data_IF_732548092160
#
_entry.id   IF_732548092160
#
_cell.length_a   1.000
_cell.length_b   1.000
_cell.length_c   1.000
_cell.angle_alpha   90.00
_cell.angle_beta   90.00
_cell.angle_gamma   90.00
#
_symmetry.space_group_name_H-M   'P 1'
#
loop_
_entity.id
_entity.type
_entity.pdbx_description
1 polymer ?
#
# COMPACT_ATOMS: atom_id res chain seq x y z
N UNK A 1 13.82 -15.02 3.78
CA UNK A 1 13.75 -15.03 2.91
C UNK A 1 12.37 -15.59 2.78
N UNK A 2 11.96 -14.85 1.17
CA UNK A 2 10.77 -15.96 1.09
C UNK A 2 10.42 -17.20 0.84
N UNK A 3 9.55 -17.80 1.26
CA UNK A 3 9.41 -19.10 1.50
C UNK A 3 8.01 -19.39 1.00
N UNK A 4 8.09 -20.58 0.46
CA UNK A 4 7.03 -21.45 -0.24
C UNK A 4 6.17 -22.20 0.88
N UNK A 5 4.50 -22.32 0.90
CA UNK A 5 4.14 -22.37 1.78
C UNK A 5 3.18 -23.36 0.83
N UNK A 6 2.46 -24.40 1.79
CA UNK A 6 0.93 -25.38 0.86
C UNK A 6 -0.40 -24.29 1.55
N UNK A 7 -0.62 -23.86 0.65
CA UNK A 7 -2.36 -22.81 0.77
C UNK A 7 -2.97 -24.15 1.49
N UNK A 8 -2.93 -25.31 1.32
CA UNK A 8 -4.03 -26.19 2.82
C UNK A 8 -3.80 -26.30 3.69
N UNK A 9 -2.35 -25.91 4.35
CA UNK A 9 -2.19 -25.38 5.42
C UNK A 9 -1.86 -24.00 6.22
N UNK A 10 -2.72 -22.95 5.31
CA UNK A 10 -2.88 -21.88 5.90
C UNK A 10 -4.48 -21.69 6.93
N UNK A 11 -4.93 -21.04 7.50
CA UNK A 11 -5.94 -20.96 8.44
C UNK A 11 -7.16 -20.94 7.42
N UNK A 12 -6.56 -20.26 6.49
CA UNK A 12 -8.11 -20.62 5.07
C UNK A 12 -8.32 -20.87 4.29
N UNK A 13 -9.34 -21.98 4.75
CA UNK A 13 -9.85 -23.14 3.68
C UNK A 13 -10.03 -22.64 2.52
N UNK A 14 -10.93 -21.78 2.61
CA UNK A 14 -10.49 -21.33 0.83
C UNK A 14 -9.74 -20.57 -0.31
N UNK A 15 -8.06 -20.41 1.04
CA UNK A 15 -6.98 -19.51 0.17
C UNK A 15 -6.66 -20.12 -1.33
N UNK A 16 -7.06 -22.12 -1.14
CA UNK A 16 -6.31 -22.78 -2.18
C UNK A 16 -7.48 -22.23 -3.77
N UNK A 17 -8.36 -22.41 -3.12
CA UNK A 17 -9.95 -22.59 -4.40
C UNK A 17 -9.60 -21.28 -5.68
N UNK A 18 -9.13 -20.18 -4.84
CA UNK A 18 -8.56 -18.88 -5.75
C UNK A 18 -7.58 -19.30 -6.53
N UNK A 19 -6.70 -20.03 -6.10
CA UNK A 19 -5.18 -19.79 -6.58
C UNK A 19 -4.92 -20.31 -8.12
N UNK A 20 -6.50 -20.69 -8.91
CA UNK A 20 -6.20 -21.29 -10.13
C UNK A 20 -7.29 -20.22 -10.94
N UNK A 21 -8.04 -19.44 -10.31
CA UNK A 21 -9.40 -18.55 -10.45
C UNK A 21 -9.00 -17.83 -11.59
N UNK A 22 -9.55 -17.45 -12.68
CA UNK A 22 -9.13 -16.61 -13.99
C UNK A 22 -8.86 -15.44 -13.56
N UNK A 23 -10.12 -14.88 -12.45
CA UNK A 23 -9.76 -13.69 -11.84
C UNK A 23 -10.30 -13.37 -10.19
N UNK A 24 -8.63 -13.82 -9.73
CA UNK A 24 -8.84 -13.68 -8.37
C UNK A 24 -8.93 -12.57 -7.42
N UNK A 25 -9.10 -11.45 -8.03
CA UNK A 25 -8.40 -10.32 -7.61
C UNK A 25 -10.01 -9.60 -7.15
N UNK A 26 -10.09 -8.87 -5.82
CA UNK A 26 -11.03 -8.47 -5.74
C UNK A 26 -10.63 -7.01 -4.81
N UNK A 27 -12.17 -5.88 -5.28
CA UNK A 27 -11.83 -4.75 -5.08
C UNK A 27 -12.80 -3.90 -3.93
N UNK A 28 -12.06 -3.51 -2.95
CA UNK A 28 -12.90 -2.36 -1.89
C UNK A 28 -12.73 -1.25 -2.07
N UNK A 29 -13.82 -0.42 -1.76
CA UNK A 29 -13.61 1.19 -1.79
C UNK A 29 -14.39 1.57 -0.59
N UNK A 30 -13.37 2.43 -0.19
CA UNK A 30 -13.37 2.76 1.32
C UNK A 30 -13.16 4.52 1.30
N UNK A 31 -13.85 5.52 1.91
CA UNK A 31 -13.43 6.66 2.17
C UNK A 31 -12.42 7.00 3.35
N UNK A 32 -11.29 7.58 3.53
CA UNK A 32 -10.50 7.75 4.80
C UNK A 32 -10.63 9.17 5.35
N UNK A 33 -10.68 9.29 6.20
CA UNK A 33 -10.16 10.47 7.08
C UNK A 33 -9.39 11.25 6.75
N UNK A 34 -8.83 11.89 6.17
CA UNK A 34 -7.51 12.48 5.73
C UNK A 34 -6.99 13.45 6.54
N UNK A 35 -7.79 13.98 7.43
CA UNK A 35 -7.52 15.45 7.75
C UNK A 35 -6.56 15.18 8.71
N UNK A 36 -6.12 14.47 10.11
CA UNK A 36 -4.89 14.26 10.98
C UNK A 36 -3.43 14.23 10.23
N UNK A 37 -3.14 13.62 8.69
CA UNK A 37 -2.44 13.24 7.86
C UNK A 37 -1.80 14.41 7.28
N UNK A 38 -3.46 15.46 6.90
CA UNK A 38 -2.77 17.10 6.04
C UNK A 38 -2.31 18.16 7.26
N UNK A 39 -3.08 17.97 8.44
CA UNK A 39 -2.59 18.89 9.81
C UNK A 39 -1.06 18.68 10.04
N UNK A 40 -0.77 17.31 10.33
CA UNK A 40 0.46 16.80 9.90
C UNK A 40 1.82 17.24 8.47
N UNK A 41 1.04 17.49 7.88
CA UNK A 41 2.23 17.54 6.73
C UNK A 41 2.20 19.26 6.50
N UNK A 42 1.25 19.63 7.23
CA UNK A 42 1.52 21.39 6.87
C UNK A 42 2.03 22.18 7.92
N UNK A 43 2.03 21.09 9.31
CA UNK A 43 3.52 21.65 10.73
C UNK A 43 4.27 21.34 10.42
N UNK A 44 4.56 20.26 9.36
CA UNK A 44 6.37 20.04 9.19
C UNK A 44 6.56 19.46 8.00
N UNK A 45 7.65 19.32 7.29
CA UNK A 45 7.95 19.44 5.70
C UNK A 45 7.40 18.15 5.66
N UNK A 46 6.70 17.61 5.59
CA UNK A 46 6.23 16.45 5.53
C UNK A 46 5.60 16.07 4.26
N UNK A 47 5.56 15.02 3.28
CA UNK A 47 4.97 15.38 2.04
C UNK A 47 3.23 13.88 2.70
N UNK A 48 2.68 15.00 1.55
CA UNK A 48 1.13 13.99 2.21
C UNK A 48 1.01 12.49 1.55
N UNK A 49 1.90 12.18 0.62
CA UNK A 49 1.91 11.19 0.19
C UNK A 49 2.89 9.87 0.37
N UNK A 50 3.86 10.59 1.10
CA UNK A 50 5.09 9.45 1.79
C UNK A 50 4.09 9.17 3.22
N UNK A 51 3.26 10.19 3.78
CA UNK A 51 2.83 10.23 4.99
C UNK A 51 1.49 8.86 4.95
N UNK A 52 0.78 8.74 3.76
CA UNK A 52 0.13 7.70 3.54
C UNK A 52 0.38 6.52 3.21
N UNK A 53 1.63 6.66 2.48
CA UNK A 53 2.48 5.06 2.14
C UNK A 53 3.25 4.87 3.62
N UNK A 54 3.48 5.96 4.59
CA UNK A 54 4.23 5.32 5.99
C UNK A 54 2.95 4.36 6.81
N UNK A 55 1.85 5.09 6.69
CA UNK A 55 0.40 4.55 7.52
C UNK A 55 0.05 3.28 6.75
N UNK A 56 0.00 3.26 5.52
CA UNK A 56 -0.63 1.85 4.54
C UNK A 56 0.82 0.69 5.36
N UNK A 57 2.11 0.84 4.98
CA UNK A 57 3.19 -0.27 5.48
C UNK A 57 2.88 -0.60 7.13
N UNK A 58 2.39 0.54 8.15
CA UNK A 58 2.33 0.18 9.37
C UNK A 58 0.80 -0.53 9.74
N UNK A 59 0.04 -0.24 8.34
CA UNK A 59 -1.53 -1.17 8.53
C UNK A 59 -1.06 -2.44 8.13
N UNK A 60 -0.46 -2.57 6.79
CA UNK A 60 -0.14 -3.96 6.65
C UNK A 60 1.10 -4.95 7.90
N UNK A 61 1.57 -4.21 8.13
CA UNK A 61 2.61 -4.75 9.00
C UNK A 61 2.08 -5.88 9.99
N UNK A 62 0.60 -4.91 10.43
CA UNK A 62 -0.15 -5.47 11.27
C UNK A 62 -1.58 -6.70 10.96
N UNK A 63 -1.06 -6.72 9.57
CA UNK A 63 -2.39 -7.78 9.22
C UNK A 63 -1.53 -8.79 8.66
N UNK A 64 -1.55 -9.90 9.51
CA UNK A 64 -0.82 -11.17 9.07
C UNK A 64 -1.27 -11.52 7.52
N UNK A 65 -2.25 -11.57 6.68
CA UNK A 65 -2.42 -11.89 5.37
C UNK A 65 -1.05 -11.06 4.55
N UNK A 66 -1.12 -9.84 4.85
CA UNK A 66 -0.03 -9.56 3.41
C UNK A 66 1.23 -10.26 3.93
N UNK A 67 1.94 -11.14 4.98
CA UNK A 67 2.91 -11.88 4.54
C UNK A 67 2.85 -13.26 3.58
N UNK A 68 1.70 -13.08 3.37
CA UNK A 68 1.48 -13.98 1.86
C UNK A 68 1.30 -13.18 0.32
N UNK A 69 2.15 -14.28 -0.52
CA UNK A 69 1.76 -13.54 -1.79
C UNK A 69 1.82 -14.86 -2.58
N UNK A 70 0.30 -14.90 -3.45
CA UNK A 70 0.42 -15.98 -5.10
C UNK A 70 1.32 -15.67 -6.10
N UNK A 71 2.58 -16.02 -5.99
CA UNK A 71 3.60 -16.35 -7.22
C UNK A 71 3.81 -17.41 -7.77
N UNK A 72 3.44 -17.29 -9.56
CA UNK A 72 4.07 -17.93 -10.08
C UNK A 72 3.44 -19.37 -10.13
N UNK A 73 2.00 -19.46 -9.33
CA UNK A 73 0.95 -20.48 -9.08
C UNK A 73 1.49 -21.37 -7.64
N UNK A 74 1.95 -20.43 -6.75
CA UNK A 74 2.68 -20.86 -5.73
C UNK A 74 2.25 -20.16 -4.19
N UNK A 75 2.10 -20.12 -3.29
CA UNK A 75 1.98 -19.10 -2.11
C UNK A 75 3.33 -19.33 -1.40
N UNK A 76 3.22 -17.79 -1.22
CA UNK A 76 4.56 -17.35 -1.01
C UNK A 76 4.49 -16.95 0.61
N UNK A 77 4.99 -17.41 1.45
CA UNK A 77 5.22 -16.54 2.71
C UNK A 77 6.52 -15.71 2.77
N UNK A 78 6.33 -14.13 3.09
CA UNK A 78 7.32 -12.88 2.97
C UNK A 78 7.81 -12.75 4.73
N UNK A 79 9.02 -12.42 4.59
CA UNK A 79 9.01 -11.86 6.71
C UNK A 79 9.29 -10.19 6.18
N UNK A 80 9.91 -9.65 5.36
CA UNK A 80 9.81 -8.46 5.22
C UNK A 80 8.42 -7.91 4.00
N UNK A 81 8.23 -6.63 4.42
CA UNK A 81 7.40 -5.70 3.27
C UNK A 81 7.45 -4.42 3.18
N UNK A 82 7.31 -4.32 1.60
CA UNK A 82 7.79 -2.44 1.46
C UNK A 82 6.34 -1.62 0.47
N UNK A 83 6.67 -1.03 0.43
CA UNK A 83 5.56 0.11 -0.52
C UNK A 83 5.94 0.51 -1.34
N UNK A 84 5.44 -0.10 -2.60
CA UNK A 84 5.57 0.61 -3.88
C UNK A 84 5.09 2.03 -4.48
N UNK A 85 5.52 2.96 -4.75
CA UNK A 85 4.96 4.36 -5.03
C UNK A 85 5.23 4.58 -6.94
N UNK A 86 4.51 4.86 -7.43
CA UNK A 86 4.66 5.59 -8.82
C UNK A 86 5.38 6.91 -8.50
N UNK A 87 6.70 7.18 -8.91
CA UNK A 87 7.58 8.25 -9.34
C UNK A 87 7.27 9.28 -10.56
N UNK A 88 6.80 10.30 -10.54
CA UNK A 88 6.90 11.31 -12.00
C UNK A 88 8.39 11.47 -12.06
N UNK A 89 8.90 11.68 -13.39
CA UNK A 89 10.35 11.45 -13.87
C UNK A 89 10.44 13.16 -14.23
N UNK A 90 11.71 13.45 -14.19
CA UNK A 90 12.45 15.04 -14.87
C UNK A 90 12.10 15.10 -15.59
N UNK A 91 12.42 14.39 -16.69
CA UNK A 91 11.95 13.84 -18.71
C UNK A 91 10.95 13.79 -18.71
N UNK A 92 9.35 13.68 -17.79
CA UNK A 92 8.49 13.26 -18.48
C UNK A 92 8.37 11.48 -17.93
N UNK A 93 6.99 11.25 -17.94
CA UNK A 93 6.73 10.27 -17.71
C UNK A 93 6.94 9.37 -16.47
N UNK A 94 6.40 8.35 -15.98
CA UNK A 94 6.87 7.81 -14.86
C UNK A 94 7.41 6.14 -14.17
N UNK A 95 7.65 6.14 -13.28
CA UNK A 95 9.15 5.12 -13.04
C UNK A 95 8.20 4.50 -11.45
N UNK A 96 8.63 3.30 -11.31
CA UNK A 96 8.34 2.81 -9.63
C UNK A 96 9.39 2.83 -8.77
N UNK A 97 8.76 2.54 -7.39
CA UNK A 97 10.35 2.83 -6.00
C UNK A 97 9.78 2.34 -4.78
N UNK A 98 10.45 0.87 -4.60
CA UNK A 98 10.26 0.25 -3.59
C UNK A 98 10.39 0.64 -2.23
N UNK A 99 9.76 1.04 -1.00
CA UNK A 99 10.48 1.71 -0.01
C UNK A 99 10.39 0.59 0.89
N UNK A 100 11.39 0.13 1.41
CA UNK A 100 11.07 -1.20 3.34
C UNK A 100 9.96 -0.11 3.85
N UNK A 101 9.28 -0.88 4.42
CA UNK A 101 8.16 -0.76 5.70
C UNK A 101 8.92 -0.27 6.99
N UNK A 102 8.43 0.77 7.59
CA UNK A 102 9.60 0.78 9.07
C UNK A 102 8.53 1.78 9.97
N UNK A 103 8.35 0.94 10.76
CA UNK A 103 7.90 1.86 12.27
C UNK A 103 8.03 3.18 12.88
N UNK A 104 9.43 3.77 12.30
CA UNK A 104 9.55 5.32 12.60
C UNK A 104 9.54 5.67 11.11
N UNK A 105 8.45 6.97 11.73
CA UNK A 105 8.33 7.61 10.82
C UNK A 105 9.57 8.91 10.04
N UNK A 106 10.42 8.92 10.88
CA UNK A 106 11.72 9.80 10.22
C UNK A 106 12.40 8.76 9.48
N UNK A 107 12.49 7.68 9.77
CA UNK A 107 13.16 6.90 8.61
C UNK A 107 13.03 6.66 7.47
N UNK A 108 11.74 5.88 7.91
CA UNK A 108 11.28 5.90 6.85
C UNK A 108 10.73 7.39 5.31
N UNK A 109 10.45 8.50 6.06
CA UNK A 109 10.94 9.79 5.65
C UNK A 109 12.02 9.76 4.64
N UNK A 110 12.96 9.59 5.62
CA UNK A 110 14.47 9.93 4.79
C UNK A 110 14.56 8.52 3.75
N UNK A 111 14.52 7.36 3.36
CA UNK A 111 14.23 6.76 2.61
C UNK A 111 13.38 6.76 1.57
N UNK A 112 12.14 7.16 2.06
CA UNK A 112 11.13 7.47 0.82
C UNK A 112 11.69 8.62 0.16
N UNK A 113 12.25 9.75 0.49
CA UNK A 113 12.86 11.22 -0.43
C UNK A 113 13.92 10.87 -0.79
N UNK A 114 14.86 9.87 -0.34
CA UNK A 114 16.56 9.45 -1.15
C UNK A 114 16.09 8.53 -2.23
N UNK A 115 15.32 7.66 -2.41
CA UNK A 115 14.90 6.63 -2.88
C UNK A 115 14.11 7.22 -4.38
N UNK A 116 12.98 7.79 -4.09
CA UNK A 116 12.11 8.51 -5.08
C UNK A 116 13.01 10.01 -5.71
N UNK A 117 13.79 10.30 -4.78
CA UNK A 117 15.07 11.18 -5.68
C UNK A 117 15.90 10.38 -6.49
N UNK A 118 16.83 9.86 -6.21
CA UNK A 118 17.34 8.92 -6.94
C UNK A 118 16.24 8.43 -8.23
N UNK A 119 15.06 7.81 -8.47
CA UNK A 119 13.99 6.70 -9.29
C UNK A 119 13.80 8.29 -10.45
N UNK A 120 13.68 9.48 -9.75
CA UNK A 120 13.43 10.68 -10.45
C UNK A 120 14.30 11.34 -11.36
N UNK A 121 15.48 11.13 -10.59
CA UNK A 121 16.88 11.90 -11.87
C UNK A 121 17.11 10.79 -13.18
N UNK A 122 16.84 9.31 -12.25
CA UNK A 122 17.59 8.41 -13.15
C UNK A 122 16.61 7.63 -14.27
N UNK A 123 15.22 7.65 -13.95
CA UNK A 123 14.33 7.04 -14.89
C UNK A 123 14.32 5.72 -14.69
N UNK A 124 15.31 5.09 -13.58
CA UNK A 124 15.44 4.10 -13.77
C UNK A 124 14.15 3.41 -12.20
N UNK A 125 13.47 2.70 -12.23
CA UNK A 125 12.64 1.90 -11.13
C UNK A 125 13.86 1.28 -9.81
N UNK A 126 13.60 1.71 -8.89
CA UNK A 126 14.02 1.03 -7.36
C UNK A 126 13.21 -0.47 -7.16
N UNK A 127 13.51 -1.38 -6.95
CA UNK A 127 13.21 -2.86 -6.50
C UNK A 127 14.33 -3.28 -5.56
N UNK A 128 12.95 -4.45 -4.49
CA UNK A 128 14.07 -4.81 -3.33
C UNK A 128 14.17 -6.41 -3.35
N UNK A 129 13.83 -6.56 -4.68
CA UNK A 129 14.25 -8.31 -4.86
C UNK A 129 13.01 -9.32 -4.23
N UNK A 130 13.47 -10.46 -4.19
CA UNK A 130 12.58 -11.51 -4.18
C UNK A 130 12.12 -11.71 -2.70
N UNK A 131 12.68 -11.04 -1.77
CA UNK A 131 12.43 -10.94 -0.20
C UNK A 131 11.54 -10.55 0.39
N UNK A 132 10.79 -9.73 -0.37
CA UNK A 132 9.62 -8.69 -0.25
C UNK A 132 8.79 -8.86 -0.75
N UNK A 133 7.36 -8.86 0.48
CA UNK A 133 6.23 -8.70 -0.39
C UNK A 133 5.95 -7.09 -0.30
N UNK A 134 5.55 -6.73 -1.55
CA UNK A 134 5.58 -5.74 -2.14
C UNK A 134 4.30 -4.89 -1.79
N UNK A 135 3.35 -3.81 -1.53
CA UNK A 135 2.14 -3.25 -1.28
C UNK A 135 2.43 -2.19 -2.79
N UNK A 136 1.61 -2.57 -3.66
CA UNK A 136 1.55 -1.66 -4.83
C UNK A 136 0.86 -0.47 -4.49
N UNK A 137 1.17 0.56 -4.49
CA UNK A 137 0.16 1.96 -4.49
C UNK A 137 0.39 3.22 -5.51
N UNK A 138 -0.70 4.07 -6.10
CA UNK A 138 -1.06 4.65 -7.53
C UNK A 138 -1.78 6.06 -6.94
N UNK A 139 -1.08 7.16 -6.73
CA UNK A 139 -1.77 8.92 -6.56
C UNK A 139 -1.98 9.44 -7.55
N UNK A 140 -3.15 9.87 -8.01
CA UNK A 140 -3.68 10.61 -9.21
C UNK A 140 -3.47 12.03 -8.50
N UNK A 141 -2.93 12.28 -8.51
CA UNK A 141 -2.51 14.35 -7.95
C UNK A 141 -3.42 15.01 -8.74
N UNK A 142 -3.93 16.21 -8.04
CA UNK A 142 -4.84 17.02 -8.82
C UNK A 142 -6.63 16.76 -9.44
N UNK A 143 -6.66 14.97 -9.38
CA UNK A 143 -7.64 14.64 -10.00
C UNK A 143 -8.67 13.94 -8.92
N UNK A 144 -9.73 14.37 -8.80
CA UNK A 144 -11.00 13.69 -7.26
C UNK A 144 -11.39 12.81 -8.16
N UNK A 145 -11.59 11.19 -8.14
CA UNK A 145 -11.95 9.99 -8.33
C UNK A 145 -13.05 9.58 -7.35
N UNK A 146 -13.48 8.40 -7.07
CA UNK A 146 -14.22 7.99 -6.24
C UNK A 146 -13.95 6.59 -6.16
N UNK A 147 -13.20 5.91 -7.30
CA UNK A 147 -12.44 4.92 -6.90
C UNK A 147 -11.86 4.19 -8.47
N UNK A 148 -11.09 3.35 -8.73
CA UNK A 148 -10.62 2.45 -9.19
C UNK A 148 -10.36 1.32 -9.20
N UNK A 149 -10.23 0.57 -10.47
CA UNK A 149 -10.10 -1.23 -10.44
C UNK A 149 -8.83 -1.46 -11.06
N UNK A 150 -7.93 -1.87 -10.30
CA UNK A 150 -6.71 -1.82 -11.33
C UNK A 150 -6.62 -3.21 -12.43
N UNK A 151 -6.05 -3.18 -13.11
CA UNK A 151 -5.35 -4.04 -14.67
C UNK A 151 -5.39 -5.34 -13.29
N UNK A 152 -5.61 -6.47 -14.01
CA UNK A 152 -5.49 -8.08 -13.65
C UNK A 152 -4.42 -8.37 -15.02
N UNK A 153 -3.43 -8.65 -15.01
CA UNK A 153 -2.19 -9.10 -16.11
C UNK A 153 -1.78 -11.05 -15.81
N UNK A 154 -2.07 -11.21 -14.35
CA UNK A 154 -2.13 -12.56 -14.28
C UNK A 154 -0.66 -12.57 -13.75
N UNK A 155 -0.14 -11.61 -13.59
CA UNK A 155 1.05 -11.44 -13.87
C UNK A 155 1.84 -11.02 -12.21
N UNK A 156 0.99 -9.93 -11.66
CA UNK A 156 1.02 -9.34 -10.25
C UNK A 156 0.20 -9.48 -9.77
N UNK A 157 -0.10 -10.40 -8.59
CA UNK A 157 -0.71 -10.39 -7.43
C UNK A 157 -0.82 -9.57 -6.22
N UNK A 158 0.48 -8.82 -6.21
CA UNK A 158 0.27 -7.57 -5.17
C UNK A 158 -1.22 -6.92 -4.32
N UNK A 159 -0.89 -6.54 -3.46
CA UNK A 159 -2.02 -5.83 -2.57
C UNK A 159 -1.15 -4.60 -3.20
N UNK A 160 -2.59 -3.83 -4.05
CA UNK A 160 -2.84 -2.22 -4.68
C UNK A 160 -3.41 -1.47 -4.10
N UNK A 161 -3.35 -0.24 -3.79
CA UNK A 161 -3.88 0.58 -3.16
C UNK A 161 -4.15 2.07 -3.95
N UNK A 162 -5.40 2.59 -5.00
CA UNK A 162 -5.29 3.83 -5.73
C UNK A 162 -5.94 4.79 -4.79
N UNK A 163 -5.29 5.91 -5.11
CA UNK A 163 -6.70 7.35 -4.20
C UNK A 163 -6.42 8.71 -5.71
N UNK A 164 -6.77 9.53 -5.71
CA UNK A 164 -7.11 10.72 -6.03
C UNK A 164 -6.64 11.79 -5.13
N UNK A 165 -7.06 12.82 -5.32
CA UNK A 165 -7.56 14.24 -4.54
C UNK A 165 -8.21 14.13 -3.44
N UNK A 166 -8.31 14.51 -2.03
CA UNK A 166 -8.55 14.25 -1.37
C UNK A 166 -9.90 15.46 -1.25
N UNK A 167 -10.89 15.59 -0.41
CA UNK A 167 -12.33 16.17 -0.82
C UNK A 167 -12.76 16.78 0.36
N UNK A 168 -13.16 18.23 0.26
CA UNK A 168 -13.28 19.04 1.84
C UNK A 168 -14.99 18.19 2.17
N UNK A 169 -15.32 17.81 3.13
CA UNK A 169 -16.27 17.32 3.60
C UNK A 169 -16.67 18.08 5.30
N UNK A 170 -17.12 19.32 5.08
CA UNK A 170 -17.20 19.73 6.53
C UNK A 170 -15.86 20.58 6.97
N UNK A 171 -15.61 20.18 8.02
CA UNK A 171 -14.55 20.49 8.57
C UNK A 171 -13.25 18.93 8.66
N UNK A 172 -13.79 18.05 7.89
CA UNK A 172 -12.51 17.32 7.44
C UNK A 172 -12.54 16.85 6.06
N UNK A 173 -11.06 16.26 5.91
CA UNK A 173 -10.66 15.94 4.69
C UNK A 173 -11.05 14.61 4.25
N UNK A 174 -11.98 14.30 3.06
CA UNK A 174 -12.17 12.69 2.95
C UNK A 174 -11.44 12.45 1.99
N UNK A 175 -10.81 10.84 2.27
CA UNK A 175 -9.99 10.71 0.33
C UNK A 175 -10.90 9.08 0.17
N UNK A 176 -11.20 8.94 -0.88
CA UNK A 176 -11.97 7.92 -1.59
C UNK A 176 -10.30 7.05 -1.98
N UNK A 177 -10.41 5.86 -1.20
CA UNK A 177 -9.13 4.40 -1.55
C UNK A 177 -10.03 3.41 -1.91
N UNK A 178 -8.83 3.21 -3.33
CA UNK A 178 -9.54 1.52 -4.05
C UNK A 178 -8.47 1.04 -2.97
N UNK A 179 -8.86 -0.44 -2.89
CA UNK A 179 -7.84 -1.28 -2.42
C UNK A 179 -8.31 -2.77 -3.20
N UNK A 180 -7.62 -2.96 -4.23
CA UNK A 180 -7.44 -4.26 -4.73
C UNK A 180 -6.44 -5.19 -3.71
N UNK A 181 -6.73 -6.74 -4.14
CA UNK A 181 -6.36 -7.63 -3.49
C UNK A 181 -6.54 -9.12 -3.77
N UNK A 182 -5.73 -9.78 -3.78
CA UNK A 182 -5.99 -11.69 -4.97
C UNK A 182 -6.64 -12.33 -3.26
N UNK A 183 -7.64 -12.77 -3.76
CA UNK A 183 -8.57 -13.41 -2.83
C UNK A 183 -7.74 -14.32 -1.95
N UNK A 184 -6.88 -15.37 -2.27
CA UNK A 184 -5.92 -16.73 -1.81
C UNK A 184 -5.01 -15.59 -0.67
N UNK A 185 -4.79 -14.38 -0.88
CA UNK A 185 -3.98 -13.78 -0.01
C UNK A 185 -4.45 -13.65 1.29
N UNK A 186 -6.03 -13.07 1.00
CA UNK A 186 -7.27 -12.32 2.18
C UNK A 186 -8.71 -12.39 1.46
N UNK A 187 -9.80 -12.57 2.54
CA UNK A 187 -11.03 -12.44 2.32
C UNK A 187 -11.37 -10.72 2.19
N UNK A 188 -12.67 -10.36 2.30
CA UNK A 188 -13.57 -9.57 2.12
C UNK A 188 -13.24 -8.86 3.76
N UNK A 189 -13.28 -9.57 4.66
CA UNK A 189 -13.24 -9.60 6.20
C UNK A 189 -11.92 -9.31 6.51
N UNK A 190 -10.96 -9.38 6.22
CA UNK A 190 -9.41 -9.28 6.49
C UNK A 190 -9.08 -7.93 5.64
N UNK A 191 -9.62 -7.42 4.66
CA UNK A 191 -9.40 -6.75 3.86
C UNK A 191 -10.51 -5.51 4.23
N UNK A 192 -11.04 -5.72 4.67
CA UNK A 192 -12.19 -4.56 5.90
C UNK A 192 -11.15 -4.05 6.77
N UNK A 193 -10.80 -5.02 7.77
CA UNK A 193 -10.05 -4.72 8.62
C UNK A 193 -8.61 -4.23 8.67
N UNK A 194 -7.89 -4.32 7.52
CA UNK A 194 -7.18 -3.48 7.29
C UNK A 194 -7.21 -2.36 7.09
N UNK A 195 -8.61 -1.80 5.88
CA UNK A 195 -8.84 -0.45 5.66
C UNK A 195 -8.96 0.36 7.20
N UNK A 196 -9.51 -0.23 7.83
CA UNK A 196 -9.70 0.03 9.44
C UNK A 196 -8.86 0.25 10.16
N UNK A 197 -7.85 -0.80 10.02
CA UNK A 197 -6.49 -0.47 10.92
C UNK A 197 -5.38 0.73 10.18
N UNK A 198 -5.67 0.79 8.81
CA UNK A 198 -5.31 1.93 8.00
C UNK A 198 -5.88 3.71 8.73
N UNK A 199 -7.20 3.65 8.48
CA UNK A 199 -7.50 4.18 9.35
C UNK A 199 -7.05 4.66 10.76
N UNK A 200 -7.00 3.76 11.78
CA UNK A 200 -6.48 3.98 12.84
C UNK A 200 -5.21 4.25 13.04
N UNK A 201 -4.00 3.80 11.82
CA UNK A 201 -2.71 4.17 11.65
C UNK A 201 -2.79 6.27 11.50
N UNK A 202 -3.58 6.47 10.00
CA UNK A 202 -3.97 7.94 10.26
C UNK A 202 -4.03 8.37 11.02
N UNK A 203 -5.24 8.09 12.52
CA UNK A 203 -5.77 8.85 13.19
C UNK A 203 -4.28 8.88 14.61
N UNK A 204 -3.63 7.92 14.86
CA UNK A 204 -2.74 8.08 15.23
C UNK A 204 -1.89 9.11 14.76
N UNK A 205 -1.19 9.04 13.68
CA UNK A 205 -0.19 9.58 12.98
C UNK A 205 -0.19 11.45 12.99
N UNK A 206 -1.47 11.89 13.58
CA UNK A 206 -1.92 13.05 13.85
C UNK A 206 -1.86 13.13 15.18
N UNK A 207 -1.81 12.21 16.18
CA UNK A 207 -1.64 12.40 17.49
C UNK A 207 -0.78 13.16 18.37
N UNK A 208 -0.79 13.26 19.44
CA UNK A 208 0.37 13.92 19.98
C UNK A 208 1.86 13.54 20.59
N UNK A 209 1.59 11.72 19.87
CA UNK A 209 2.90 10.83 20.00
C UNK A 209 3.35 10.57 18.78
N UNK A 210 3.04 10.81 17.62
CA UNK A 210 2.62 10.58 16.17
C UNK A 210 4.73 10.91 15.32
N UNK A 211 5.02 11.18 16.57
CA UNK A 211 6.60 11.74 15.82
C UNK A 211 8.01 10.99 16.32
N UNK A 212 7.47 10.14 17.27
CA UNK A 212 8.50 9.50 17.76
C UNK A 212 8.67 8.00 17.41
#
# INVERSE_FOLDING_TARGET
MAQEIDPSQTPRAAAAVWMHAPMPMLTLFQTLDVTPLLRLSRRHPLKFNMLLCWCIGRAAARTPEFALLPVGGKLMQYDKLAVNTVVALEGGGISTCDIPVSDSLIRFNRDYLALTGQVRRTGRAHELGDDYMVIGTSALPGHKIDGAVNIYAGIYNNPFLIWGSWRRQFFRAKLPVSFQFHHTQMDGMEAAQFLDRLQAEIDRAGGKGGLV
#
